data_IF_705182057714
#
_entry.id   IF_705182057714
#
_cell.length_a   1.000
_cell.length_b   1.000
_cell.length_c   1.000
_cell.angle_alpha   90.00
_cell.angle_beta   90.00
_cell.angle_gamma   90.00
#
_symmetry.space_group_name_H-M   'P 1'
#
loop_
_entity.id
_entity.type
_entity.pdbx_description
1 polymer ?
#
# COMPACT_ATOMS: atom_id res chain seq x y z
N UNK A 1 -6.41 -7.73 -7.33
CA UNK A 1 -7.34 -8.45 -7.84
C UNK A 1 -7.54 -6.74 -8.81
N UNK A 2 -8.43 -5.93 -8.33
CA UNK A 2 -8.72 -4.79 -9.32
C UNK A 2 -7.34 -4.47 -10.65
N UNK A 3 -6.25 -4.17 -10.06
CA UNK A 3 -4.68 -3.93 -10.77
C UNK A 3 -4.97 -4.71 -12.30
N UNK A 4 -5.08 -6.21 -11.56
CA UNK A 4 -4.93 -7.34 -12.85
C UNK A 4 -5.62 -7.17 -13.71
N UNK A 5 -7.04 -6.88 -13.15
CA UNK A 5 -8.02 -6.44 -13.73
C UNK A 5 -8.39 -5.74 -14.67
N UNK A 6 -7.80 -4.74 -14.29
CA UNK A 6 -7.80 -2.93 -15.22
C UNK A 6 -6.80 -3.08 -16.51
N UNK A 7 -5.65 -4.42 -16.48
CA UNK A 7 -5.39 -4.26 -17.51
C UNK A 7 -5.69 -5.37 -18.08
N UNK A 8 -6.28 -6.58 -17.55
CA UNK A 8 -7.06 -7.64 -18.70
C UNK A 8 -7.82 -6.61 -19.48
N UNK A 9 -8.52 -5.48 -18.76
CA UNK A 9 -9.60 -4.63 -19.45
C UNK A 9 -9.23 -3.88 -20.67
N UNK A 10 -7.98 -3.85 -20.63
CA UNK A 10 -7.02 -3.31 -21.77
C UNK A 10 -6.02 -1.95 -21.71
N UNK A 11 -6.23 -1.85 -20.29
CA UNK A 11 -4.99 -0.95 -19.86
C UNK A 11 -3.78 -1.16 -20.25
N UNK A 12 -2.89 0.23 -20.63
CA UNK A 12 -1.74 -0.37 -20.60
C UNK A 12 -0.65 -0.37 -19.23
N UNK A 13 -1.09 0.32 -18.89
CA UNK A 13 -0.58 0.31 -17.44
C UNK A 13 -1.95 0.94 -16.12
N UNK A 14 -1.31 0.81 -15.00
CA UNK A 14 -2.13 0.84 -13.79
C UNK A 14 -1.15 1.63 -12.96
N UNK A 15 -2.33 2.82 -12.39
CA UNK A 15 -1.56 3.85 -11.73
C UNK A 15 -1.96 3.14 -9.52
N UNK A 16 -1.69 3.41 -8.98
CA UNK A 16 -1.65 2.61 -7.64
C UNK A 16 -1.37 3.24 -6.76
N UNK A 17 -2.43 3.97 -5.58
CA UNK A 17 -2.15 5.19 -4.60
C UNK A 17 -2.14 4.29 -3.17
N UNK A 18 -3.38 4.71 -2.65
CA UNK A 18 -2.98 4.18 -1.02
C UNK A 18 -2.24 2.76 -0.95
N UNK A 19 -2.67 2.04 -1.44
CA UNK A 19 -2.31 0.62 -1.71
C UNK A 19 -0.31 0.15 -1.49
N UNK A 20 0.07 1.26 -2.59
CA UNK A 20 1.62 1.45 -2.72
C UNK A 20 2.22 1.63 -1.26
N UNK A 21 1.20 2.51 -0.63
CA UNK A 21 2.10 3.34 0.76
C UNK A 21 2.53 2.53 1.25
N UNK A 22 1.93 1.53 1.60
CA UNK A 22 2.09 0.45 2.98
C UNK A 22 2.92 -0.69 2.02
N UNK A 23 3.10 -0.76 0.72
CA UNK A 23 3.84 -1.82 -0.17
C UNK A 23 4.60 -1.02 -1.47
N UNK A 24 6.13 -0.54 -0.68
CA UNK A 24 6.84 0.37 -1.60
C UNK A 24 7.33 -0.29 -2.91
N UNK A 25 7.35 -1.71 -3.04
CA UNK A 25 8.09 -2.53 -3.92
C UNK A 25 7.19 -3.45 -4.32
N UNK A 26 5.87 -2.82 -4.15
CA UNK A 26 4.84 -3.85 -4.86
C UNK A 26 4.41 -4.46 -6.10
N UNK A 27 5.28 -3.55 -7.40
CA UNK A 27 5.81 -3.84 -8.60
C UNK A 27 6.69 -5.66 -8.33
N UNK A 28 7.45 -5.15 -7.84
CA UNK A 28 8.31 -6.31 -7.60
C UNK A 28 7.84 -7.64 -6.68
N UNK A 29 7.02 -7.72 -5.80
CA UNK A 29 6.38 -8.49 -5.32
C UNK A 29 5.46 -9.21 -6.55
N UNK A 30 4.91 -8.76 -6.94
CA UNK A 30 3.85 -9.12 -7.45
C UNK A 30 4.57 -10.14 -8.94
N UNK A 31 5.75 -9.28 -9.68
CA UNK A 31 6.58 -10.24 -10.42
C UNK A 31 7.02 -11.77 -9.70
N UNK A 32 7.49 -11.63 -8.09
CA UNK A 32 7.53 -12.78 -7.80
C UNK A 32 7.19 -13.54 -6.82
N UNK A 33 4.99 -13.61 -7.33
CA UNK A 33 3.92 -14.50 -6.79
C UNK A 33 3.18 -13.68 -5.88
N UNK A 34 4.46 -12.91 -4.71
CA UNK A 34 3.67 -12.18 -3.84
C UNK A 34 2.68 -11.20 -3.29
N UNK A 35 1.98 -11.75 -2.68
CA UNK A 35 0.45 -10.95 -2.17
C UNK A 35 0.88 -8.91 -1.72
N UNK A 36 0.33 -8.17 -1.75
CA UNK A 36 0.79 -6.82 -1.05
C UNK A 36 0.08 -7.05 0.53
N UNK A 37 0.41 -6.57 1.56
CA UNK A 37 0.13 -6.49 2.82
C UNK A 37 -1.06 -5.12 2.50
N UNK A 38 -2.45 -5.81 3.15
CA UNK A 38 -3.20 -5.15 3.44
C UNK A 38 -3.71 -4.21 4.56
N UNK A 39 -3.76 -2.83 4.65
CA UNK A 39 -4.23 -2.36 6.15
C UNK A 39 -5.18 -2.68 6.87
N UNK A 40 -5.25 -2.62 7.95
CA UNK A 40 -4.80 -1.73 9.11
C UNK A 40 -3.04 -1.59 8.63
N UNK A 41 -2.04 -1.40 8.57
CA UNK A 41 -0.65 -1.55 8.70
C UNK A 41 -0.63 -0.52 10.09
N UNK A 42 0.55 -1.87 10.65
CA UNK A 42 1.68 -0.78 12.18
C UNK A 42 2.11 0.14 11.60
N UNK A 43 2.72 1.01 12.56
CA UNK A 43 3.56 1.95 12.36
C UNK A 43 4.94 1.56 12.03
N UNK A 44 5.49 0.56 12.41
CA UNK A 44 6.74 -0.03 12.66
C UNK A 44 6.39 -0.60 10.86
N UNK A 45 5.70 -1.17 10.14
CA UNK A 45 5.71 -1.70 9.28
C UNK A 45 5.75 -0.75 8.28
N UNK A 46 5.08 0.70 8.34
CA UNK A 46 4.97 1.76 7.53
C UNK A 46 6.62 2.06 7.53
N UNK A 47 7.40 2.01 8.98
CA UNK A 47 8.57 2.84 8.85
C UNK A 47 9.91 1.79 7.66
N UNK A 48 9.44 0.91 8.00
CA UNK A 48 9.99 0.03 6.96
C UNK A 48 9.65 -0.09 5.57
N UNK A 49 8.69 0.75 4.92
CA UNK A 49 8.51 1.02 3.08
C UNK A 49 8.54 2.46 3.59
N UNK A 50 9.68 3.02 4.36
CA UNK A 50 10.50 4.45 4.40
C UNK A 50 9.25 5.75 4.62
N UNK A 51 8.39 5.45 5.45
CA UNK A 51 7.39 6.73 5.83
C UNK A 51 8.41 6.89 7.20
N UNK A 52 8.66 8.27 7.30
CA UNK A 52 8.68 9.34 8.33
C UNK A 52 7.75 9.16 9.59
N UNK A 53 7.99 9.53 10.74
CA UNK A 53 7.28 9.35 12.40
C UNK A 53 6.15 10.52 11.77
N UNK A 54 5.87 12.17 11.01
CA UNK A 54 5.63 12.80 10.84
C UNK A 54 4.43 12.14 9.66
N UNK A 55 4.62 11.34 9.30
CA UNK A 55 3.88 11.14 7.64
C UNK A 55 3.27 10.03 8.50
N UNK A 56 3.34 8.84 9.08
CA UNK A 56 2.54 8.16 9.77
C UNK A 56 1.54 8.54 10.89
N UNK A 57 1.75 9.80 11.27
CA UNK A 57 1.27 10.22 12.42
C UNK A 57 0.20 11.24 11.41
N UNK A 58 0.10 11.40 10.28
CA UNK A 58 -0.99 12.26 9.46
C UNK A 58 -1.66 10.92 8.91
N UNK A 59 -1.14 9.95 8.81
CA UNK A 59 -2.01 8.72 8.12
C UNK A 59 -2.74 8.19 9.36
N UNK A 60 -2.68 8.22 10.29
CA UNK A 60 -2.98 7.74 11.55
C UNK A 60 -5.11 8.59 11.54
N UNK A 61 -5.22 9.67 10.51
CA UNK A 61 -6.36 10.34 10.43
C UNK A 61 -6.97 9.52 9.46
N UNK A 62 -6.46 8.57 8.92
CA UNK A 62 -7.50 8.15 7.64
C UNK A 62 -7.91 6.62 8.00
N UNK A 63 -9.55 6.56 8.25
CA UNK A 63 -9.97 5.24 8.80
C UNK A 63 -9.29 3.83 8.74
N UNK A 64 -9.04 2.75 9.93
CA UNK A 64 -8.48 1.65 8.99
C UNK A 64 -7.43 1.52 8.38
N UNK A 65 -6.44 2.61 8.52
CA UNK A 65 -5.14 2.53 7.54
C UNK A 65 -4.21 2.27 8.25
N UNK A 66 -3.72 2.83 9.58
CA UNK A 66 -2.68 2.60 10.82
C UNK A 66 -3.88 1.98 11.91
N UNK A 67 -3.11 0.88 12.32
CA UNK A 67 -3.44 0.72 13.65
C UNK A 67 -3.38 1.86 14.75
N UNK A 68 -4.50 1.37 15.60
CA UNK A 68 -4.83 2.73 16.58
C UNK A 68 -5.25 3.82 15.93
N UNK A 69 -5.32 4.32 14.52
CA UNK A 69 -6.10 5.16 14.03
C UNK A 69 -6.94 5.47 14.10
N UNK A 70 -7.64 6.85 13.67
CA UNK A 70 -8.74 6.92 13.51
C UNK A 70 -10.02 6.06 12.94
#
# INVERSE_FOLDING_TARGET
ADAAQTIAHGADMVAIGRAAIGNANWPQMLADGESPTLPPHTPEHLKTEGLSDRFVDYMRRWPGFVTGGA
#
